data_IF_907153433192
#
_entry.id   IF_907153433192
#
_cell.length_a   1.000
_cell.length_b   1.000
_cell.length_c   1.000
_cell.angle_alpha   90.00
_cell.angle_beta   90.00
_cell.angle_gamma   90.00
#
_symmetry.space_group_name_H-M   'P 1'
#
loop_
_entity.id
_entity.type
_entity.pdbx_description
1 polymer ?
#
# COMPACT_ATOMS: atom_id res chain seq x y z
N UNK A 1 13.69 0.07 4.26
CA UNK A 1 14.20 0.89 4.21
C UNK A 1 13.21 2.14 4.90
N UNK A 2 13.61 2.39 6.05
CA UNK A 2 13.04 3.44 6.43
C UNK A 2 13.31 5.04 5.70
N UNK A 3 12.64 5.87 5.19
CA UNK A 3 13.40 7.15 4.59
C UNK A 3 13.38 7.72 5.86
N UNK A 4 14.51 8.30 6.19
CA UNK A 4 15.19 9.16 7.46
C UNK A 4 14.50 10.65 7.23
N UNK A 5 13.53 11.05 6.33
CA UNK A 5 13.56 12.17 5.99
C UNK A 5 11.63 12.69 6.14
N UNK A 6 11.17 11.14 6.01
CA UNK A 6 9.48 10.97 6.12
C UNK A 6 9.28 9.83 7.50
N UNK A 7 9.47 10.40 8.12
CA UNK A 7 9.55 10.21 9.74
C UNK A 7 8.44 10.95 10.53
N UNK A 8 7.35 10.41 10.27
CA UNK A 8 5.91 10.59 10.79
C UNK A 8 5.79 10.74 12.05
N UNK A 9 7.21 10.01 13.29
CA UNK A 9 7.33 9.46 14.54
C UNK A 9 7.77 10.33 15.25
N UNK A 10 8.44 11.59 14.71
CA UNK A 10 9.82 12.34 14.76
C UNK A 10 10.17 13.35 14.29
N UNK A 11 9.56 14.26 13.67
CA UNK A 11 9.93 15.64 13.01
C UNK A 11 10.13 16.79 14.34
N UNK A 12 11.38 16.38 14.80
CA UNK A 12 12.09 17.63 15.54
C UNK A 12 12.12 18.83 15.29
N UNK A 13 11.16 19.70 15.27
CA UNK A 13 11.18 21.21 14.53
C UNK A 13 12.89 21.73 15.16
N UNK A 14 13.82 22.17 14.30
CA UNK A 14 14.95 23.21 14.75
C UNK A 14 14.11 23.68 15.82
N UNK A 15 15.14 24.24 17.10
CA UNK A 15 14.95 25.23 17.88
C UNK A 15 14.63 26.55 17.72
N UNK A 16 14.57 26.81 16.32
CA UNK A 16 14.32 28.10 15.58
C UNK A 16 12.74 28.10 15.35
N UNK A 17 12.03 27.49 14.68
CA UNK A 17 11.28 27.00 14.18
C UNK A 17 10.12 26.89 15.18
N UNK A 18 9.13 28.14 15.10
CA UNK A 18 7.75 27.80 15.99
C UNK A 18 6.91 26.97 15.59
N UNK A 19 7.08 25.74 14.51
CA UNK A 19 6.45 24.97 14.17
C UNK A 19 6.22 23.75 15.23
N UNK A 20 5.27 23.14 15.51
CA UNK A 20 4.82 21.90 16.30
C UNK A 20 5.24 20.39 15.11
N UNK A 21 6.64 20.38 16.11
CA UNK A 21 6.91 19.19 15.33
C UNK A 21 5.98 17.69 15.70
N UNK A 22 5.67 16.83 15.13
CA UNK A 22 5.45 15.35 15.29
C UNK A 22 5.64 14.63 16.58
N UNK A 23 5.47 14.44 17.23
CA UNK A 23 5.63 13.39 18.35
C UNK A 23 4.22 11.97 18.57
N UNK A 24 5.05 10.99 19.53
CA UNK A 24 4.16 9.59 19.34
C UNK A 24 2.51 10.49 20.35
N UNK A 25 2.75 11.27 20.84
CA UNK A 25 1.53 11.84 21.32
C UNK A 25 0.38 12.68 20.71
N UNK A 26 1.29 13.41 19.80
CA UNK A 26 0.21 14.03 18.74
C UNK A 26 -0.01 12.97 17.61
N UNK A 27 0.61 11.87 17.44
CA UNK A 27 0.13 10.57 16.47
C UNK A 27 -1.06 10.31 17.20
N UNK A 28 -1.05 9.86 18.43
CA UNK A 28 -2.61 9.54 18.86
C UNK A 28 -3.77 10.38 18.73
N UNK A 29 -3.24 11.92 18.90
CA UNK A 29 -4.63 12.54 19.42
C UNK A 29 -5.03 12.71 17.39
N UNK A 30 -3.80 12.44 16.63
CA UNK A 30 -4.32 12.81 15.08
C UNK A 30 -4.98 11.87 14.70
N UNK A 31 -4.75 10.35 15.40
CA UNK A 31 -5.48 9.46 15.04
C UNK A 31 -7.23 9.44 15.01
N UNK A 32 -7.50 9.97 16.79
CA UNK A 32 -8.87 10.16 17.06
C UNK A 32 -9.21 11.70 16.25
N UNK A 33 -9.10 12.43 15.83
CA UNK A 33 -9.32 13.17 14.93
C UNK A 33 -9.94 12.47 13.66
N UNK A 34 -9.46 11.41 13.24
CA UNK A 34 -9.43 10.56 12.28
C UNK A 34 -10.42 9.53 12.09
N UNK A 35 -10.88 9.18 13.36
CA UNK A 35 -11.52 8.25 14.04
C UNK A 35 -13.03 9.17 13.47
N UNK A 36 -13.09 10.43 13.74
CA UNK A 36 -14.24 11.51 12.73
C UNK A 36 -14.85 11.98 11.71
N UNK A 37 -13.55 11.54 11.01
CA UNK A 37 -13.32 11.86 9.51
C UNK A 37 -14.68 11.87 8.64
N UNK A 38 -15.77 11.25 9.06
CA UNK A 38 -16.58 11.11 8.17
C UNK A 38 -17.54 12.11 8.60
N UNK A 39 -17.75 12.68 9.47
CA UNK A 39 -18.28 13.58 10.45
C UNK A 39 -17.72 15.13 10.24
N UNK A 40 -17.04 15.60 9.63
CA UNK A 40 -16.12 16.65 9.37
C UNK A 40 -15.94 16.87 7.56
N UNK A 41 -15.73 18.24 7.26
CA UNK A 41 -15.39 18.35 5.92
C UNK A 41 -13.86 17.94 6.06
N UNK A 42 -13.23 18.20 4.64
CA UNK A 42 -12.15 17.93 4.52
C UNK A 42 -11.16 19.31 4.32
N UNK A 43 -11.31 20.36 4.52
CA UNK A 43 -10.89 21.47 5.59
C UNK A 43 -10.60 21.23 6.60
N UNK A 44 -12.17 21.29 7.68
CA UNK A 44 -12.02 21.26 8.99
C UNK A 44 -11.07 20.35 9.15
N UNK A 45 -10.89 18.71 8.68
CA UNK A 45 -10.36 17.90 9.24
C UNK A 45 -8.69 18.48 8.84
N UNK A 46 -8.60 18.87 7.56
CA UNK A 46 -6.85 19.13 7.45
C UNK A 46 -6.51 20.32 8.92
N UNK A 47 -7.33 21.05 8.83
CA UNK A 47 -7.03 22.30 9.67
C UNK A 47 -6.82 21.83 11.09
N UNK A 48 -7.46 20.74 11.50
CA UNK A 48 -7.55 19.84 13.13
C UNK A 48 -5.86 19.28 13.28
N UNK A 49 -5.74 18.47 12.31
CA UNK A 49 -4.39 17.85 11.97
C UNK A 49 -3.37 18.90 11.90
N UNK A 50 -3.36 19.97 11.09
CA UNK A 50 -1.98 20.77 11.26
C UNK A 50 -1.88 21.17 12.65
N UNK A 51 -2.82 21.42 13.32
CA UNK A 51 -3.35 21.62 15.04
C UNK A 51 -2.72 20.88 15.11
N UNK A 52 -2.21 19.84 14.63
CA UNK A 52 -1.64 18.28 16.14
C UNK A 52 -0.64 17.84 15.78
N UNK A 53 -0.31 17.81 13.97
CA UNK A 53 1.06 17.11 13.75
C UNK A 53 1.38 18.14 13.34
N UNK A 54 1.43 19.46 12.72
CA UNK A 54 2.24 19.97 11.97
C UNK A 54 1.93 20.05 10.48
N UNK A 55 2.21 21.08 9.61
CA UNK A 55 1.47 21.03 8.45
C UNK A 55 2.10 20.25 7.55
N UNK A 56 3.65 20.03 7.38
CA UNK A 56 3.89 18.78 6.81
C UNK A 56 3.37 17.26 6.62
N UNK A 57 3.45 17.07 7.83
CA UNK A 57 2.84 15.62 8.43
C UNK A 57 1.54 15.97 7.81
N UNK A 58 0.68 16.66 8.15
CA UNK A 58 -0.40 17.05 8.27
C UNK A 58 -1.45 16.54 6.60
N UNK A 59 -0.57 17.04 5.87
CA UNK A 59 -0.99 16.87 4.30
C UNK A 59 -0.15 15.79 3.57
N UNK A 60 0.94 15.33 3.78
CA UNK A 60 1.24 13.84 3.96
C UNK A 60 0.16 12.85 4.29
N UNK A 61 -0.18 13.15 5.92
CA UNK A 61 -1.40 12.17 6.18
C UNK A 61 -2.25 12.04 5.63
N UNK A 62 -3.20 13.19 4.82
CA UNK A 62 -4.15 13.42 3.90
C UNK A 62 -4.16 13.04 2.33
N UNK A 63 -3.09 13.01 1.92
CA UNK A 63 -2.64 12.66 0.85
C UNK A 63 -2.69 10.90 0.82
N UNK A 64 -2.13 10.12 2.18
CA UNK A 64 -2.10 9.21 2.22
C UNK A 64 -3.68 7.92 2.36
N UNK A 65 -4.21 9.00 3.03
CA UNK A 65 -5.49 8.65 3.10
C UNK A 65 -6.84 8.88 1.94
N UNK A 66 -6.16 9.70 1.23
CA UNK A 66 -6.94 9.55 -0.13
C UNK A 66 -6.63 8.68 -1.03
N UNK A 67 -5.41 7.78 -1.04
CA UNK A 67 -5.01 7.29 -1.38
C UNK A 67 -5.56 6.22 -1.09
N UNK A 68 -5.69 5.71 0.12
CA UNK A 68 -5.94 4.41 0.78
C UNK A 68 -7.45 4.29 0.54
N UNK A 69 -8.09 5.28 0.79
CA UNK A 69 -10.03 5.42 0.49
C UNK A 69 -9.71 4.92 -1.23
N UNK A 70 -9.52 4.52 -1.91
CA UNK A 70 -8.96 4.40 -3.37
C UNK A 70 -9.32 2.41 -3.30
N UNK A 71 -8.42 2.56 -2.41
CA UNK A 71 -8.13 1.00 -2.39
C UNK A 71 -9.60 -0.18 -2.65
N UNK A 72 -9.47 -0.89 -3.19
CA UNK A 72 -10.35 -2.23 -3.46
C UNK A 72 -10.75 -2.96 -1.77
N UNK A 73 -11.96 -2.96 -0.90
CA UNK A 73 -11.57 -3.93 0.05
C UNK A 73 -10.91 -5.58 -0.28
N UNK A 74 -10.29 -6.11 0.80
CA UNK A 74 -9.68 -7.58 0.24
C UNK A 74 -10.65 -8.55 -0.20
N UNK A 75 -11.96 -8.29 0.72
CA UNK A 75 -12.89 -9.25 0.44
C UNK A 75 -13.92 -8.83 -1.05
N UNK A 76 -13.56 -7.80 -1.70
CA UNK A 76 -14.07 -7.71 -3.09
C UNK A 76 -13.37 -8.52 -3.97
N UNK A 77 -11.97 -8.46 -3.98
CA UNK A 77 -10.69 -9.18 -4.94
C UNK A 77 -11.35 -10.43 -4.44
N UNK A 78 -11.43 -10.82 -3.33
CA UNK A 78 -11.66 -12.46 -3.00
C UNK A 78 -12.89 -13.11 -3.78
N UNK A 79 -13.79 -12.18 -3.79
CA UNK A 79 -15.30 -12.62 -4.11
C UNK A 79 -15.43 -12.44 -5.45
N UNK A 80 -14.93 -11.64 -5.95
CA UNK A 80 -15.10 -10.86 -7.31
C UNK A 80 -14.23 -10.08 -7.91
N UNK A 81 -12.72 -10.82 -8.13
CA UNK A 81 -11.76 -9.92 -8.50
C UNK A 81 -11.50 -9.83 -10.15
N UNK A 82 -12.74 -10.11 -10.38
CA UNK A 82 -12.73 -9.60 -12.20
C UNK A 82 -13.46 -8.67 -12.52
N UNK A 83 -14.49 -8.08 -11.12
CA UNK A 83 -14.99 -6.74 -11.04
C UNK A 83 -14.25 -5.66 -10.16
N UNK A 84 -13.97 -6.31 -9.18
CA UNK A 84 -13.16 -5.74 -8.10
C UNK A 84 -12.51 -4.18 -8.38
N UNK A 85 -12.64 -3.26 -7.84
CA UNK A 85 -11.97 -2.19 -8.24
C UNK A 85 -10.71 -1.92 -8.59
N UNK A 86 -10.33 -1.22 -9.43
CA UNK A 86 -8.99 -0.51 -9.66
C UNK A 86 -8.43 0.69 -9.60
N UNK A 87 -7.46 1.00 -9.04
CA UNK A 87 -7.44 2.28 -8.09
C UNK A 87 -6.98 3.14 -9.51
N UNK A 88 -6.81 4.27 -9.38
CA UNK A 88 -6.64 5.13 -10.80
C UNK A 88 -5.42 5.34 -10.96
N UNK A 89 -4.69 5.60 -9.71
CA UNK A 89 -3.08 6.11 -9.65
C UNK A 89 -2.44 4.98 -9.21
N UNK A 90 -1.06 5.21 -9.73
CA UNK A 90 0.35 3.94 -9.89
C UNK A 90 0.27 3.75 -8.43
N UNK A 91 0.62 4.71 -7.02
CA UNK A 91 0.87 4.61 -5.57
C UNK A 91 -0.14 4.10 -5.25
N UNK A 92 -1.73 3.93 -5.44
CA UNK A 92 -2.45 3.23 -5.05
C UNK A 92 -3.09 1.85 -5.64
N UNK A 93 -2.25 1.59 -6.93
CA UNK A 93 -2.02 0.31 -7.67
C UNK A 93 -0.78 -0.65 -6.94
N UNK A 94 0.46 0.34 -6.73
CA UNK A 94 1.34 -0.50 -6.22
C UNK A 94 0.88 -1.13 -4.14
N UNK A 95 0.41 0.19 -3.80
CA UNK A 95 -0.41 -0.24 -1.80
C UNK A 95 -1.28 -1.45 -2.17
N UNK A 96 -2.31 -1.73 -3.06
CA UNK A 96 -2.28 -2.97 -3.61
C UNK A 96 -1.83 -4.20 -3.51
N UNK A 97 -0.92 -4.13 -4.65
CA UNK A 97 0.11 -4.83 -4.97
C UNK A 97 0.59 -5.14 -3.54
N UNK A 98 1.70 -4.55 -2.81
CA UNK A 98 1.95 -5.27 -1.02
C UNK A 98 0.92 -5.31 -0.70
N UNK A 99 0.15 -5.40 -0.55
CA UNK A 99 -0.91 -5.72 0.44
C UNK A 99 -1.72 -6.93 -0.23
N UNK A 100 -1.85 -7.05 -0.98
CA UNK A 100 -2.01 -8.96 -1.97
C UNK A 100 -0.86 -9.48 -1.48
N UNK A 101 0.58 -8.88 -1.45
CA UNK A 101 1.90 -9.91 -1.21
C UNK A 101 2.03 -10.27 0.12
N UNK A 102 1.27 -9.11 1.62
CA UNK A 102 1.30 -9.80 2.66
C UNK A 102 0.28 -10.48 3.65
N UNK A 103 -0.94 -10.53 2.68
CA UNK A 103 -1.90 -11.52 3.12
C UNK A 103 -2.91 -12.34 2.57
N UNK A 104 -1.81 -12.76 1.50
CA UNK A 104 -2.43 -13.67 0.32
C UNK A 104 -2.21 -15.19 1.40
N UNK A 105 -3.51 -15.81 1.16
CA UNK A 105 -3.31 -17.30 1.47
C UNK A 105 -3.49 -18.43 0.34
N UNK A 106 -3.93 -19.45 0.54
CA UNK A 106 -3.53 -20.60 -0.36
C UNK A 106 -5.40 -20.60 -0.96
N UNK A 107 -6.11 -19.96 -0.04
CA UNK A 107 -7.49 -20.41 -0.83
C UNK A 107 -8.14 -19.35 -1.44
N UNK A 108 -6.92 -18.49 -1.65
CA UNK A 108 -7.60 -17.47 -2.75
C UNK A 108 -6.63 -16.93 -4.13
N UNK A 109 -5.80 -17.35 -3.70
CA UNK A 109 -4.33 -17.49 -4.87
C UNK A 109 -5.30 -17.44 -6.10
N UNK A 110 -6.51 -17.79 -6.82
CA UNK A 110 -6.90 -17.63 -8.09
C UNK A 110 -7.37 -16.09 -8.27
N UNK A 111 -8.17 -15.98 -7.13
CA UNK A 111 -8.82 -14.51 -6.93
C UNK A 111 -7.58 -13.69 -7.28
N UNK A 112 -6.73 -13.82 -6.66
CA UNK A 112 -5.39 -12.76 -6.74
C UNK A 112 -4.95 -12.67 -7.85
N UNK A 113 -4.64 -13.60 -8.85
CA UNK A 113 -3.81 -14.16 -9.54
C UNK A 113 -4.69 -13.34 -10.80
N UNK A 114 -6.57 -13.63 -10.92
CA UNK A 114 -7.50 -12.81 -11.83
C UNK A 114 -7.27 -11.63 -11.48
N UNK A 115 -7.43 -10.84 -10.04
CA UNK A 115 -7.35 -9.29 -10.02
C UNK A 115 -5.64 -8.71 -10.82
N UNK A 116 -4.86 -9.43 -10.37
CA UNK A 116 -3.19 -8.66 -11.01
C UNK A 116 -3.25 -9.04 -12.19
N UNK A 117 -3.76 -10.16 -13.46
CA UNK A 117 -4.00 -9.84 -14.74
C UNK A 117 -4.42 -9.02 -15.40
N UNK A 118 -5.20 -8.01 -14.63
CA UNK A 118 -6.21 -6.82 -14.98
C UNK A 118 -5.46 -5.67 -15.00
N UNK A 119 -4.25 -5.68 -14.16
CA UNK A 119 -2.96 -4.56 -14.17
C UNK A 119 -2.03 -5.26 -15.18
N UNK A 120 -1.21 -3.97 -15.41
CA UNK A 120 -0.38 -3.62 -16.46
C UNK A 120 0.74 -4.85 -16.23
N UNK A 121 1.49 -5.01 -17.02
CA UNK A 121 2.58 -6.38 -17.57
C UNK A 121 3.62 -5.89 -16.08
N UNK A 122 4.01 -4.66 -16.24
CA UNK A 122 5.22 -4.05 -15.34
C UNK A 122 4.85 -4.45 -13.87
N UNK A 123 3.78 -3.96 -13.25
CA UNK A 123 3.24 -4.02 -12.07
C UNK A 123 2.90 -5.74 -11.44
N UNK A 124 2.11 -6.74 -12.75
CA UNK A 124 2.41 -7.63 -12.41
C UNK A 124 3.74 -8.45 -12.57
N UNK A 125 5.11 -7.88 -12.76
CA UNK A 125 6.24 -8.25 -12.51
C UNK A 125 6.87 -7.94 -11.79
N UNK A 126 6.25 -6.92 -10.53
CA UNK A 126 6.73 -6.62 -9.50
C UNK A 126 6.71 -7.27 -8.63
N UNK A 127 4.87 -7.63 -8.53
CA UNK A 127 4.12 -8.46 -7.79
C UNK A 127 4.91 -9.89 -7.21
N UNK A 128 5.08 -11.00 -8.82
CA UNK A 128 6.26 -12.02 -9.45
C UNK A 128 7.08 -11.95 -8.48
N UNK A 129 7.74 -10.80 -9.23
CA UNK A 129 9.23 -10.72 -8.56
C UNK A 129 9.82 -10.75 -7.20
N UNK A 130 8.35 -9.77 -6.48
CA UNK A 130 8.38 -9.74 -4.79
C UNK A 130 8.53 -11.66 -4.46
N UNK A 131 7.26 -11.99 -5.13
CA UNK A 131 7.09 -13.33 -4.52
C UNK A 131 8.16 -14.41 -4.66
N UNK A 132 9.10 -14.26 -5.76
CA UNK A 132 10.43 -15.18 -6.05
C UNK A 132 10.99 -14.24 -4.93
N UNK A 133 11.48 -13.45 -4.32
CA UNK A 133 12.22 -13.05 -3.54
C UNK A 133 12.62 -14.21 -1.93
N UNK A 134 13.64 -14.64 -1.81
CA UNK A 134 14.65 -15.42 -1.50
C UNK A 134 14.23 -15.14 0.36
N UNK A 135 13.96 -13.39 0.52
CA UNK A 135 13.43 -13.05 2.03
C UNK A 135 11.85 -13.51 1.92
N UNK A 136 10.91 -13.83 0.99
CA UNK A 136 9.78 -14.18 1.15
C UNK A 136 9.32 -15.08 1.69
N UNK A 137 8.12 -15.06 2.64
CA UNK A 137 7.52 -16.33 3.16
C UNK A 137 7.55 -17.46 2.37
N UNK A 138 8.77 -18.47 2.53
CA UNK A 138 8.68 -19.45 1.74
C UNK A 138 7.43 -20.46 1.62
N UNK A 139 6.61 -20.54 2.83
CA UNK A 139 5.23 -21.11 3.15
C UNK A 139 4.46 -20.93 1.76
N UNK A 140 4.05 -19.14 1.47
CA UNK A 140 3.35 -18.59 0.77
C UNK A 140 3.84 -19.16 -0.75
N UNK A 141 5.23 -18.33 -1.17
CA UNK A 141 5.98 -18.92 -2.07
C UNK A 141 5.60 -20.63 -2.67
N UNK A 142 5.60 -21.12 -2.00
CA UNK A 142 5.08 -22.70 -2.40
C UNK A 142 3.83 -22.78 -2.68
N UNK A 143 2.74 -22.16 -2.39
CA UNK A 143 1.59 -22.63 -2.79
C UNK A 143 1.18 -21.95 -3.63
N UNK A 144 2.19 -20.33 -4.00
CA UNK A 144 1.28 -19.34 -4.90
C UNK A 144 2.09 -20.10 -6.44
N UNK A 145 3.73 -20.44 -6.20
CA UNK A 145 4.28 -21.51 -7.42
C UNK A 145 3.05 -22.69 -8.00
N UNK A 146 2.69 -23.60 -7.35
CA UNK A 146 1.84 -24.46 -7.76
C UNK A 146 0.85 -24.07 -8.11
N UNK A 147 -0.06 -22.42 -8.37
CA UNK A 147 -0.43 -22.15 -8.72
C UNK A 147 -0.72 -22.34 -10.35
N UNK A 148 -1.85 -22.90 -11.22
CA UNK A 148 -1.56 -22.87 -12.66
C UNK A 148 -1.41 -21.69 -13.14
N UNK A 149 -1.63 -20.70 -12.78
CA UNK A 149 -2.35 -19.00 -13.60
C UNK A 149 -0.99 -18.21 -13.27
N UNK A 150 -0.07 -18.18 -11.96
CA UNK A 150 0.79 -18.14 -11.76
C UNK A 150 2.29 -18.67 -12.39
N UNK A 151 2.13 -20.16 -13.03
CA UNK A 151 2.44 -21.17 -13.67
C UNK A 151 2.67 -20.29 -14.82
N UNK A 152 1.54 -20.22 -15.56
CA UNK A 152 1.17 -19.88 -16.73
C UNK A 152 1.93 -18.46 -17.26
N UNK A 153 1.49 -17.09 -16.30
CA UNK A 153 2.35 -16.00 -16.17
C UNK A 153 3.67 -15.82 -16.07
N UNK A 154 4.59 -17.01 -15.76
CA UNK A 154 6.03 -17.03 -15.85
C UNK A 154 6.14 -17.78 -16.61
N UNK A 155 5.56 -18.44 -17.42
CA UNK A 155 6.27 -19.14 -18.84
C UNK A 155 6.25 -18.09 -19.66
N UNK A 156 5.31 -16.96 -20.02
CA UNK A 156 4.84 -15.58 -20.89
C UNK A 156 5.66 -15.26 -20.62
N UNK A 157 5.81 -14.63 -19.35
CA UNK A 157 6.78 -13.18 -18.39
C UNK A 157 7.82 -13.49 -17.94
N UNK A 158 8.58 -14.57 -17.44
CA UNK A 158 9.55 -15.04 -17.23
C UNK A 158 10.91 -14.50 -17.12
N UNK A 159 10.74 -13.78 -18.43
CA UNK A 159 11.96 -12.94 -19.12
C UNK A 159 11.81 -11.52 -18.68
N UNK A 160 11.43 -10.64 -18.17
CA UNK A 160 11.02 -10.15 -17.41
C UNK A 160 11.78 -9.68 -16.36
N UNK A 161 11.70 -11.23 -15.17
CA UNK A 161 12.56 -11.31 -13.77
C UNK A 161 14.02 -11.54 -14.01
N UNK A 162 14.27 -12.23 -15.25
CA UNK A 162 16.09 -12.29 -15.34
C UNK A 162 16.91 -10.70 -15.80
N UNK A 163 16.34 -9.72 -16.47
CA UNK A 163 16.58 -8.38 -16.96
C UNK A 163 17.14 -7.33 -16.02
N UNK A 164 16.72 -7.45 -14.33
CA UNK A 164 17.56 -6.97 -13.25
C UNK A 164 18.72 -7.56 -13.13
N UNK A 165 19.72 -8.38 -13.95
CA UNK A 165 20.42 -8.84 -13.10
C UNK A 165 21.97 -9.04 -14.17
N UNK A 166 21.74 -7.61 -14.60
CA UNK A 166 23.25 -7.02 -15.21
C UNK A 166 23.68 -5.77 -14.55
#
# INVERSE_FOLDING_TARGET
>A
MQNPDNNLFCDRPNATDRVKGTTPRSVVKAAGILDMRDTLDDDTLLAALIGTIGYHSAHNLMTFIQIADQLPSLESIKQDPANAKIPSNAPAVMMVVWRLLAVIERGWVDSCMTYLSRLDTETQGVWVGAVMDKRYDSKKQSFIAQNRMFTEWAGKYGYLLSADKT
#
